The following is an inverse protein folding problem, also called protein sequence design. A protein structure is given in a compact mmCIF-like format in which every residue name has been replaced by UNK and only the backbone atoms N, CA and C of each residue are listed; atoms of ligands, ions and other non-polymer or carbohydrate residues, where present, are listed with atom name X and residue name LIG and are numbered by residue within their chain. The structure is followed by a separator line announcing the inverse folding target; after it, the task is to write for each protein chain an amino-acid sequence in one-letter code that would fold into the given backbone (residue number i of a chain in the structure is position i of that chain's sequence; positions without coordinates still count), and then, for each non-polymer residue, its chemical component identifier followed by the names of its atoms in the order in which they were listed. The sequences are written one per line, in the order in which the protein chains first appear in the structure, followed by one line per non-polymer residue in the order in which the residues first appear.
data_IF_904532492076
#
_entry.id   IF_904532492076
#
_cell.length_a   1.000
_cell.length_b   1.000
_cell.length_c   1.000
_cell.angle_alpha   90.00
_cell.angle_beta   90.00
_cell.angle_gamma   90.00
#
_symmetry.space_group_name_H-M   'P 1'
#
loop_
_entity.id
_entity.type
_entity.pdbx_description
1 polymer ?
#
# COMPACT_ATOMS: atom_id res chain seq x y z
N UNK A 1 24.99 -9.10 2.12
CA UNK A 1 25.19 -8.73 3.24
C UNK A 1 24.22 -7.44 3.13
N UNK A 2 22.76 -7.02 4.14
CA UNK A 2 22.08 -6.09 4.30
C UNK A 2 21.68 -5.36 5.58
N UNK A 3 22.03 -4.05 5.48
CA UNK A 3 21.93 -3.48 6.52
C UNK A 3 20.72 -2.62 6.68
N UNK A 4 20.29 -1.98 7.98
CA UNK A 4 19.26 -1.08 7.99
C UNK A 4 19.67 -0.36 8.75
N UNK A 5 19.69 1.34 8.31
CA UNK A 5 19.75 2.49 8.34
C UNK A 5 19.06 3.47 8.34
N UNK A 6 18.30 4.12 9.42
CA UNK A 6 17.06 4.74 9.18
C UNK A 6 16.36 4.56 8.06
N UNK A 7 15.73 5.12 7.20
CA UNK A 7 14.97 4.85 6.09
C UNK A 7 15.71 4.68 5.00
N UNK A 8 16.93 3.87 4.71
CA UNK A 8 17.87 3.48 4.05
C UNK A 8 17.92 2.05 4.76
N UNK A 9 17.99 1.14 3.24
CA UNK A 9 18.48 0.13 3.20
C UNK A 9 19.72 -0.21 2.27
N UNK A 10 20.74 -0.75 3.46
CA UNK A 10 22.41 -1.13 2.45
C UNK A 10 22.49 -2.67 1.92
N UNK A 11 22.76 -2.62 0.98
CA UNK A 11 23.03 -3.92 0.72
C UNK A 11 24.50 -3.95 -0.40
N UNK A 12 25.35 -4.86 0.47
CA UNK A 12 26.69 -5.18 0.35
C UNK A 12 26.67 -6.34 -0.71
N UNK A 13 27.43 -6.22 -2.27
CA UNK A 13 27.47 -6.90 -2.85
C UNK A 13 28.80 -7.36 -2.95
N UNK A 14 29.54 -8.85 -3.26
CA UNK A 14 30.56 -8.80 -3.09
C UNK A 14 31.02 -9.05 -4.97
N UNK A 15 32.29 -8.41 -5.07
CA UNK A 15 32.95 -7.70 -6.40
C UNK A 15 32.54 -8.75 -7.72
N UNK A 16 31.91 -8.41 -8.76
CA UNK A 16 32.00 -9.23 -9.53
C UNK A 16 30.82 -10.31 -9.55
N UNK A 17 29.63 -10.09 -8.97
CA UNK A 17 28.85 -10.53 -8.56
C UNK A 17 27.80 -10.16 -9.48
N UNK A 18 26.95 -11.18 -10.51
CA UNK A 18 26.26 -10.93 -11.46
C UNK A 18 24.45 -10.47 -11.12
N UNK A 19 24.33 -9.80 -11.06
CA UNK A 19 22.93 -9.15 -10.73
C UNK A 19 22.10 -9.81 -11.82
N UNK A 20 22.24 -10.22 -12.71
CA UNK A 20 20.98 -10.72 -13.69
C UNK A 20 21.06 -12.33 -13.31
N UNK A 21 21.64 -12.98 -12.41
CA UNK A 21 22.18 -14.13 -12.22
C UNK A 21 20.40 -14.21 -11.23
N UNK A 22 19.59 -15.50 -11.52
CA UNK A 22 18.30 -15.89 -10.83
C UNK A 22 18.48 -15.76 -9.22
N UNK A 23 19.54 -16.24 -8.66
CA UNK A 23 19.75 -17.01 -6.95
C UNK A 23 20.18 -15.59 -6.47
N UNK A 24 20.60 -14.28 -7.15
CA UNK A 24 21.01 -13.21 -6.70
C UNK A 24 19.90 -12.18 -6.22
N UNK A 25 19.31 -12.47 -8.34
CA UNK A 25 17.56 -11.66 -7.63
C UNK A 25 16.88 -11.89 -7.11
N UNK A 26 17.02 -13.40 -7.00
CA UNK A 26 15.76 -13.82 -5.63
C UNK A 26 16.36 -13.22 -4.35
N UNK A 27 17.47 -13.15 -3.92
CA UNK A 27 18.15 -12.84 -2.36
C UNK A 27 17.82 -11.23 -2.55
N UNK A 28 17.97 -10.46 -3.36
CA UNK A 28 17.64 -8.82 -3.25
C UNK A 28 16.18 -9.06 -3.02
N UNK A 29 15.89 -9.32 -3.50
CA UNK A 29 14.17 -9.42 -4.03
C UNK A 29 13.81 -9.86 -2.40
N UNK A 30 13.98 -10.42 -1.62
CA UNK A 30 13.76 -11.34 -0.03
C UNK A 30 13.83 -10.16 0.38
N UNK A 31 15.25 -9.55 0.64
CA UNK A 31 15.71 -8.63 1.23
C UNK A 31 15.48 -7.15 1.23
N UNK A 32 15.03 -7.15 0.41
CA UNK A 32 14.32 -5.43 -0.08
C UNK A 32 12.78 -5.53 0.42
N UNK A 33 11.98 -6.80 -0.14
CA UNK A 33 10.89 -7.14 0.62
C UNK A 33 11.08 -6.94 1.97
N UNK A 34 11.76 -7.75 2.62
CA UNK A 34 11.67 -7.31 4.23
C UNK A 34 11.64 -6.52 4.71
N UNK A 35 12.75 -5.59 4.22
CA UNK A 35 13.14 -3.89 4.66
C UNK A 35 11.65 -3.39 4.09
N UNK A 36 10.80 -3.32 2.58
CA UNK A 36 9.59 -2.57 2.57
C UNK A 36 8.07 -2.97 3.55
N UNK A 37 8.10 -4.23 4.05
CA UNK A 37 7.47 -4.53 5.04
C UNK A 37 7.04 -4.22 6.03
N UNK A 38 8.69 -4.15 6.72
CA UNK A 38 8.91 -3.43 8.00
C UNK A 38 8.86 -2.05 7.81
N UNK A 39 9.09 -1.31 7.06
CA UNK A 39 8.54 0.14 7.00
C UNK A 39 6.99 0.23 6.34
N UNK A 40 6.30 -0.48 5.64
CA UNK A 40 5.02 -0.26 5.32
C UNK A 40 4.18 -0.17 7.23
N UNK A 41 4.72 -1.50 7.94
CA UNK A 41 4.29 -1.40 9.43
C UNK A 41 4.38 -0.44 10.06
N UNK A 42 5.43 0.99 9.90
CA UNK A 42 5.43 2.17 10.59
C UNK A 42 4.49 3.29 9.74
N UNK A 43 4.83 2.98 8.28
CA UNK A 43 4.63 4.28 7.09
C UNK A 43 2.90 4.13 7.18
N UNK A 44 2.17 2.94 6.51
CA UNK A 44 0.76 2.83 6.43
C UNK A 44 -0.25 2.99 7.30
N UNK A 45 -0.12 2.38 8.99
CA UNK A 45 -0.94 2.95 9.63
C UNK A 45 -0.85 4.34 9.82
N UNK A 46 0.24 5.18 10.10
CA UNK A 46 0.47 6.54 10.57
C UNK A 46 -0.38 7.01 9.06
N UNK A 47 0.11 7.11 7.78
CA UNK A 47 -0.94 7.46 6.66
C UNK A 47 -2.61 7.35 6.63
N UNK A 48 -2.59 6.12 6.42
CA UNK A 48 -4.19 6.01 7.26
C UNK A 48 -5.28 6.56 8.14
N UNK A 49 -4.42 6.99 9.56
CA UNK A 49 -4.75 7.56 10.47
C UNK A 49 -4.85 8.92 10.68
N UNK A 50 -3.73 9.46 9.92
CA UNK A 50 -4.06 11.38 9.26
C UNK A 50 -5.31 11.07 8.63
N UNK A 51 -5.40 10.61 7.36
CA UNK A 51 -6.50 11.08 6.62
C UNK A 51 -7.97 10.02 7.16
N UNK A 52 -7.81 9.26 7.88
CA UNK A 52 -8.95 8.93 8.71
C UNK A 52 -9.15 10.22 9.56
N UNK A 53 -8.23 10.37 10.34
CA UNK A 53 -8.78 11.84 11.78
C UNK A 53 -8.91 12.96 10.88
N UNK A 54 -8.21 13.38 9.30
CA UNK A 54 -8.96 14.43 8.77
C UNK A 54 -10.40 14.83 8.21
N UNK A 55 -10.36 13.15 7.70
CA UNK A 55 -11.90 13.06 7.26
C UNK A 55 -13.21 12.21 8.64
N UNK A 56 -12.41 12.60 9.72
CA UNK A 56 -13.43 12.53 11.09
C UNK A 56 -14.07 10.95 10.87
N UNK A 57 -13.47 9.68 10.85
CA UNK A 57 -14.05 8.47 10.30
C UNK A 57 -13.37 7.91 11.49
N UNK A 58 -14.31 6.71 12.38
CA UNK A 58 -13.66 5.65 12.87
C UNK A 58 -13.26 4.36 12.64
N UNK A 59 -11.46 4.03 12.68
CA UNK A 59 -11.39 2.73 12.26
C UNK A 59 -10.91 1.61 13.42
N UNK A 60 -11.37 0.76 13.56
CA UNK A 60 -10.93 -0.23 14.57
C UNK A 60 -9.82 -0.47 15.09
N UNK A 61 -9.10 -1.14 13.72
CA UNK A 61 -7.71 -1.36 13.93
C UNK A 61 -6.90 -1.23 12.29
N UNK A 62 -5.77 -1.43 11.61
CA UNK A 62 -5.08 -1.40 10.73
C UNK A 62 -3.88 -2.89 10.79
N UNK A 63 -4.05 -3.21 10.08
CA UNK A 63 -3.22 -4.19 10.00
C UNK A 63 -2.75 -4.20 8.35
N UNK A 64 -1.26 -4.77 8.08
CA UNK A 64 -0.61 -4.97 7.33
C UNK A 64 -0.50 -5.86 6.30
N UNK A 65 -1.00 -6.88 5.34
CA UNK A 65 -0.94 -7.72 5.12
C UNK A 65 0.25 -7.89 3.70
N UNK A 66 0.17 -9.03 3.11
CA UNK A 66 1.26 -9.62 2.21
C UNK A 66 0.71 -9.66 0.87
N UNK A 67 -0.54 -9.51 0.68
CA UNK A 67 -1.27 -9.52 -1.09
C UNK A 67 -1.08 -8.66 -1.87
N UNK A 68 -0.76 -9.46 -2.98
CA UNK A 68 -0.15 -8.96 -4.22
C UNK A 68 -1.25 -8.37 -5.30
N UNK A 69 -2.51 -8.82 -5.38
CA UNK A 69 -3.65 -8.64 -5.95
C UNK A 69 -4.80 -8.02 -5.09
N UNK A 70 -4.72 -8.01 -3.75
CA UNK A 70 -5.47 -6.95 -3.00
C UNK A 70 -4.77 -6.14 -1.94
N UNK A 71 -4.71 -4.89 -2.47
CA UNK A 71 -3.72 -3.98 -1.91
C UNK A 71 -4.19 -3.53 -0.43
N UNK A 72 -5.64 -3.75 -0.40
CA UNK A 72 -6.68 -3.30 0.81
C UNK A 72 -7.85 -4.45 0.91
N UNK A 73 -8.70 -3.73 2.30
CA UNK A 73 -9.56 -5.04 2.62
C UNK A 73 -9.97 -4.30 4.18
N UNK A 74 -11.58 -4.23 3.94
CA UNK A 74 -11.97 -3.58 4.89
C UNK A 74 -13.14 -4.29 5.35
N UNK A 75 -13.39 -4.59 6.61
CA UNK A 75 -14.88 -5.77 7.34
C UNK A 75 -15.41 -4.72 7.58
N UNK A 76 -16.66 -5.18 7.89
CA UNK A 76 -17.71 -4.68 8.43
C UNK A 76 -17.68 -3.96 9.78
N UNK A 77 -16.75 -4.55 10.75
CA UNK A 77 -16.14 -3.86 11.83
C UNK A 77 -15.34 -3.05 12.03
N UNK A 78 -14.75 -2.77 10.79
CA UNK A 78 -14.20 -1.19 10.73
C UNK A 78 -12.53 -1.67 10.93
N UNK A 79 -12.45 -2.60 10.86
CA UNK A 79 -11.05 -3.47 10.66
C UNK A 79 -10.43 -3.34 9.15
N UNK A 80 -9.10 -2.45 8.87
CA UNK A 80 -8.82 -2.42 7.66
C UNK A 80 -7.66 -3.19 7.53
N UNK A 81 -7.25 -3.60 6.22
CA UNK A 81 -6.09 -4.47 6.06
C UNK A 81 -5.77 -4.03 4.77
N UNK A 82 -4.13 -3.39 4.91
CA UNK A 82 -3.25 -3.11 3.90
C UNK A 82 -2.64 -3.35 3.56
N UNK A 83 -1.73 -3.40 1.94
CA UNK A 83 -0.64 -4.26 1.16
C UNK A 83 0.08 -3.39 1.81
N UNK A 84 1.16 -4.37 1.87
CA UNK A 84 2.58 -3.50 2.09
C UNK A 84 3.52 -3.17 0.94
N UNK A 85 2.76 -3.69 0.20
CA UNK A 85 3.24 -3.22 -1.57
C UNK A 85 2.58 -2.00 -1.87
N UNK A 86 1.27 -1.58 -1.26
CA UNK A 86 1.51 -0.10 -1.50
C UNK A 86 2.41 0.93 -1.51
N UNK A 87 3.62 0.05 -0.81
CA UNK A 87 4.81 1.44 -0.74
C UNK A 87 5.55 1.39 -1.84
N UNK A 88 5.29 0.60 -3.06
CA UNK A 88 5.83 0.62 -4.28
C UNK A 88 5.27 1.84 -5.49
N UNK A 89 3.92 2.03 -4.88
CA UNK A 89 3.22 3.11 -5.24
C UNK A 89 3.62 4.48 -5.12
N UNK A 90 3.20 5.25 -6.24
CA UNK A 90 3.06 7.10 -5.74
C UNK A 90 2.36 7.03 -4.36
N UNK A 91 2.68 7.95 -3.48
CA UNK A 91 2.27 8.48 -2.43
C UNK A 91 0.61 8.92 -2.75
N UNK A 92 0.45 9.24 -3.51
CA UNK A 92 -0.62 9.61 -4.56
C UNK A 92 -2.28 7.93 -4.58
N UNK A 93 -1.52 7.31 -5.06
CA UNK A 93 -2.18 5.93 -5.07
C UNK A 93 -2.16 5.35 -3.72
N UNK A 94 -1.45 5.46 -3.04
CA UNK A 94 -1.19 5.60 -1.45
C UNK A 94 -3.24 5.77 -0.83
N UNK A 95 -2.93 6.90 -0.98
CA UNK A 95 -4.02 7.73 -0.44
C UNK A 95 -5.36 7.13 -1.25
N UNK A 96 -5.72 7.03 -2.50
CA UNK A 96 -6.57 6.68 -3.16
C UNK A 96 -6.87 5.48 -2.37
N UNK A 97 -5.76 4.41 -2.10
CA UNK A 97 -6.38 2.94 -1.58
C UNK A 97 -6.81 3.25 -0.50
N UNK A 98 -6.58 3.71 0.46
CA UNK A 98 -6.70 4.10 1.67
C UNK A 98 -8.35 4.99 2.09
N UNK A 99 -8.16 5.86 0.90
CA UNK A 99 -9.99 6.34 1.19
C UNK A 99 -10.68 5.96 0.11
N UNK A 100 -10.52 4.46 -0.93
CA UNK A 100 -11.47 3.37 -1.09
C UNK A 100 -11.87 2.53 0.20
N UNK A 101 -10.90 2.11 1.09
CA UNK A 101 -11.39 1.66 2.17
C UNK A 101 -11.96 2.14 3.51
N UNK A 102 -11.92 3.40 3.19
CA UNK A 102 -12.16 4.37 4.48
C UNK A 102 -14.07 4.35 3.93
N UNK A 103 -13.81 4.50 2.48
CA UNK A 103 -15.29 5.00 2.10
C UNK A 103 -16.08 3.36 2.37
N UNK A 104 -15.40 2.28 2.45
CA UNK A 104 -16.06 1.06 2.83
C UNK A 104 -16.37 0.77 3.96
N UNK A 105 -16.46 2.03 5.26
CA UNK A 105 -16.82 2.53 6.49
C UNK A 105 -18.46 2.20 6.49
N UNK A 106 -18.39 2.90 5.67
CA UNK A 106 -20.45 3.25 4.80
C UNK A 106 -20.71 2.42 3.75
N UNK A 107 -20.30 1.94 2.81
CA UNK A 107 -20.53 1.20 2.01
C UNK A 107 -19.69 0.61 1.69
N UNK A 108 -20.51 -1.14 1.72
CA UNK A 108 -19.67 -2.42 1.29
C UNK A 108 -18.97 -2.72 0.46
N UNK A 109 -20.40 -2.37 -0.86
CA UNK A 109 -20.48 -2.93 -2.07
C UNK A 109 -19.71 -1.42 -2.78
N UNK A 110 -19.32 -1.75 -4.46
CA UNK A 110 -19.18 -0.96 -4.64
C UNK A 110 -20.15 -0.17 -5.63
N UNK A 111 -21.13 0.39 -5.04
CA UNK A 111 -22.43 0.85 -5.50
C UNK A 111 -22.00 2.54 -6.25
N UNK A 112 -22.81 2.98 -7.05
CA UNK A 112 -22.39 4.14 -6.97
C UNK A 112 -22.45 5.33 -5.61
N UNK A 113 -22.79 5.04 -4.98
CA UNK A 113 -22.93 5.88 -3.87
C UNK A 113 -21.60 5.44 -3.03
N UNK A 114 -21.31 4.53 -3.48
CA UNK A 114 -19.46 4.47 -2.71
C UNK A 114 -18.66 4.91 -3.29
N UNK A 115 -18.90 4.55 -4.84
CA UNK A 115 -17.91 5.90 -5.83
C UNK A 115 -18.29 7.33 -5.67
N UNK A 116 -19.20 7.74 -5.00
CA UNK A 116 -19.42 9.42 -5.04
C UNK A 116 -18.61 9.59 -3.83
N UNK A 117 -18.81 8.14 -2.71
CA UNK A 117 -18.26 8.91 -1.42
C UNK A 117 -16.53 8.90 -1.72
N UNK A 118 -15.97 7.88 -2.31
CA UNK A 118 -15.12 7.62 -2.63
C UNK A 118 -14.10 8.63 -3.02
N UNK A 119 -14.93 8.81 -4.33
CA UNK A 119 -14.10 10.47 -5.18
C UNK A 119 -14.41 11.61 -4.13
N UNK A 120 -15.42 11.70 -3.36
CA UNK A 120 -15.34 13.10 -2.41
C UNK A 120 -13.89 12.71 -1.58
N UNK A 121 -13.64 12.14 -1.08
CA UNK A 121 -12.43 11.80 0.25
C UNK A 121 -10.69 11.77 -0.40
N UNK A 122 -11.29 11.43 -2.48
CA UNK A 122 -10.31 11.84 -3.09
C UNK A 122 -9.87 12.91 -3.72
N UNK A 123 -10.82 14.17 -2.98
CA UNK A 123 -10.82 15.30 -4.15
C UNK A 123 -11.70 15.14 -5.58
N UNK A 124 -12.41 14.96 -5.52
CA UNK A 124 -12.78 14.72 -6.94
C UNK A 124 -11.95 13.84 -8.17
N UNK A 125 -11.19 13.44 -7.84
CA UNK A 125 -10.23 12.48 -8.75
C UNK A 125 -10.05 10.77 -8.52
N UNK A 126 -11.02 10.63 -8.20
CA UNK A 126 -11.34 8.86 -8.08
C UNK A 126 -11.34 8.24 -9.36
N UNK A 127 -11.18 8.42 -10.85
CA UNK A 127 -11.47 7.98 -11.48
C UNK A 127 -10.08 8.16 -12.19
N UNK A 128 -9.58 9.23 -12.53
CA UNK A 128 -8.18 9.24 -12.57
C UNK A 128 -6.98 8.84 -11.82
N UNK A 129 -7.24 8.56 -10.29
CA UNK A 129 -5.91 7.74 -9.72
C UNK A 129 -6.96 6.02 -9.92
N UNK A 130 -7.89 6.10 -10.22
CA UNK A 130 -8.19 4.43 -10.84
C UNK A 130 -7.76 3.99 -11.65
N UNK A 131 -7.34 4.69 -12.82
CA UNK A 131 -6.86 4.72 -14.21
C UNK A 131 -5.21 3.88 -13.66
N UNK A 132 -4.89 5.14 -13.19
CA UNK A 132 -3.19 5.61 -13.46
C UNK A 132 -2.95 4.03 -11.90
N UNK A 133 -3.88 3.30 -10.86
CA UNK A 133 -3.68 2.01 -10.26
C UNK A 133 -3.69 1.28 -11.36
N UNK A 134 -4.35 0.74 -12.60
CA UNK A 134 -4.62 -0.06 -13.00
C UNK A 134 -3.07 -0.26 -13.58
N UNK A 135 -2.68 0.75 -14.49
CA UNK A 135 -1.30 0.68 -14.86
C UNK A 135 -0.05 0.30 -13.96
N UNK A 136 -0.41 0.52 -12.54
CA UNK A 136 0.56 -0.08 -11.71
C UNK A 136 0.62 -1.62 -11.27
N UNK A 137 -0.32 -2.36 -11.90
CA UNK A 137 -1.22 -3.39 -10.86
C UNK A 137 -0.10 -4.64 -12.14
N UNK A 138 0.39 -4.05 -13.30
CA UNK A 138 1.16 -5.27 -13.78
C UNK A 138 2.60 -5.43 -13.29
N UNK A 139 3.06 -3.98 -12.60
CA UNK A 139 4.73 -4.09 -12.27
C UNK A 139 4.32 -4.45 -10.71
N UNK A 140 3.29 -5.30 -10.39
CA UNK A 140 3.09 -6.33 -8.54
C UNK A 140 3.23 -7.98 -8.91
N UNK A 141 3.07 -8.12 -10.37
CA UNK A 141 3.42 -9.38 -11.16
C UNK A 141 4.58 -9.59 -11.33
#
# INVERSE_FOLDING_TARGET
LFRYEGDCLQVFCPPGIDLNETNVRKTLSRGVGRFVYRRAQEVLPRRLNQISSRLGLPVVSVTIGRGRRKLGHCTRRGEIQLSFYLMYLPEELIDYVICHELAHLKYMDHSPLFHALCNRYCGGRELLLRKQLRSFAFLLY
#
